data_IF_003300932803
#
_entry.id   IF_003300932803
#
_cell.length_a   1.000
_cell.length_b   1.000
_cell.length_c   1.000
_cell.angle_alpha   90.00
_cell.angle_beta   90.00
_cell.angle_gamma   90.00
#
_symmetry.space_group_name_H-M   'P 1'
#
loop_
_entity.id
_entity.type
_entity.pdbx_description
1 polymer ?
#
# COMPACT_ATOMS: atom_id res chain seq x y z
N UNK A 1 -46.80 -25.03 -30.66
CA UNK A 1 -46.56 -23.90 -30.73
C UNK A 1 -45.48 -23.90 -29.17
N UNK A 2 -44.49 -24.67 -29.26
CA UNK A 2 -43.65 -25.08 -28.34
C UNK A 2 -42.15 -24.76 -28.15
N UNK A 3 -41.48 -24.01 -29.29
CA UNK A 3 -40.13 -23.36 -29.14
C UNK A 3 -40.29 -21.85 -29.07
N UNK A 4 -41.37 -21.41 -28.99
CA UNK A 4 -40.98 -19.76 -28.69
C UNK A 4 -41.10 -19.58 -27.32
N UNK A 5 -41.93 -20.20 -26.06
CA UNK A 5 -41.50 -20.02 -25.31
C UNK A 5 -40.36 -20.72 -24.31
N UNK A 6 -39.56 -21.48 -24.94
CA UNK A 6 -38.39 -22.07 -24.42
C UNK A 6 -37.18 -21.16 -23.94
N UNK A 7 -37.07 -20.48 -25.31
CA UNK A 7 -35.75 -19.77 -25.18
C UNK A 7 -36.36 -18.33 -24.56
N UNK A 8 -37.29 -18.00 -23.98
CA UNK A 8 -37.41 -16.66 -23.02
C UNK A 8 -37.47 -16.96 -21.91
N UNK A 9 -38.11 -18.40 -21.24
CA UNK A 9 -37.70 -18.80 -19.58
C UNK A 9 -36.15 -18.82 -19.54
N UNK A 10 -35.66 -19.18 -20.40
CA UNK A 10 -33.87 -19.58 -20.04
C UNK A 10 -33.14 -18.19 -20.19
N UNK A 11 -33.65 -16.73 -20.30
CA UNK A 11 -32.40 -16.18 -20.16
C UNK A 11 -32.66 -14.89 -18.90
N UNK A 12 -33.98 -15.26 -18.17
CA UNK A 12 -33.70 -14.40 -16.81
C UNK A 12 -33.46 -15.00 -15.79
N UNK A 13 -32.77 -15.92 -15.97
CA UNK A 13 -32.06 -16.59 -14.39
C UNK A 13 -30.05 -16.43 -14.23
N UNK A 14 -29.84 -15.53 -15.31
CA UNK A 14 -28.57 -14.80 -15.45
C UNK A 14 -28.36 -13.72 -14.13
N UNK A 15 -29.05 -14.06 -13.13
CA UNK A 15 -28.25 -13.51 -11.65
C UNK A 15 -27.66 -12.69 -11.70
N UNK A 16 -27.74 -10.83 -12.14
CA UNK A 16 -26.47 -10.07 -12.28
C UNK A 16 -25.50 -10.22 -10.88
N UNK A 17 -24.50 -11.51 -11.47
CA UNK A 17 -23.48 -11.26 -10.21
C UNK A 17 -22.42 -9.67 -10.24
N UNK A 18 -22.98 -9.00 -9.05
CA UNK A 18 -22.59 -7.69 -8.82
C UNK A 18 -21.06 -7.59 -9.03
N UNK A 19 -20.33 -7.51 -10.33
CA UNK A 19 -19.03 -7.66 -10.34
C UNK A 19 -18.52 -6.43 -9.46
N UNK A 20 -18.20 -6.74 -7.96
CA UNK A 20 -17.29 -5.97 -7.25
C UNK A 20 -16.35 -4.76 -8.21
N UNK A 21 -16.66 -3.42 -8.19
CA UNK A 21 -15.98 -2.76 -9.40
C UNK A 21 -14.94 -2.49 -8.49
N UNK A 22 -13.53 -2.61 -9.46
CA UNK A 22 -11.94 -2.32 -9.09
C UNK A 22 -11.83 -0.81 -8.14
N UNK A 23 -12.80 0.09 -7.88
CA UNK A 23 -12.15 1.20 -7.34
C UNK A 23 -12.86 0.62 -5.59
N UNK A 24 -13.14 -0.72 -5.32
CA UNK A 24 -13.65 -1.08 -4.23
C UNK A 24 -11.57 -1.32 -3.76
N UNK A 25 -11.51 -1.90 -4.04
CA UNK A 25 -10.13 -2.86 -3.82
C UNK A 25 -9.15 -2.00 -4.05
N UNK A 26 -8.88 -0.52 -4.64
CA UNK A 26 -8.31 0.57 -4.34
C UNK A 26 -8.23 0.89 -3.31
N UNK A 27 -9.67 1.44 -2.88
CA UNK A 27 -10.02 1.83 -1.15
C UNK A 27 -9.39 1.09 -0.33
N UNK A 28 -9.93 -0.42 -0.85
CA UNK A 28 -9.16 -1.26 0.53
C UNK A 28 -7.47 -1.30 0.85
N UNK A 29 -6.88 -1.29 -0.32
CA UNK A 29 -5.68 -1.18 -0.56
C UNK A 29 -5.17 0.30 0.62
N UNK A 30 -5.88 1.40 -0.30
CA UNK A 30 -5.82 2.75 1.15
C UNK A 30 -5.99 2.40 2.27
N UNK A 31 -7.21 2.02 3.11
CA UNK A 31 -6.97 1.02 3.97
C UNK A 31 -6.34 0.66 4.64
N UNK A 32 -6.25 -0.69 4.56
CA UNK A 32 -5.10 -1.38 4.82
C UNK A 32 -3.43 -0.80 4.59
N UNK A 33 -2.94 -0.09 3.99
CA UNK A 33 -2.18 0.75 4.14
C UNK A 33 -1.97 1.59 5.11
N UNK A 34 -3.28 2.51 5.12
CA UNK A 34 -3.37 3.27 5.79
C UNK A 34 -2.97 3.17 7.39
N UNK A 35 -3.82 1.83 8.06
CA UNK A 35 -3.75 1.32 8.95
C UNK A 35 -2.83 0.58 9.08
N UNK A 36 -1.76 0.17 8.29
CA UNK A 36 -0.65 -0.83 8.57
C UNK A 36 0.68 0.28 9.66
N UNK A 37 0.89 2.12 9.05
CA UNK A 37 1.39 2.46 9.76
C UNK A 37 0.90 2.63 11.14
N UNK A 38 0.13 2.65 11.51
CA UNK A 38 0.26 2.69 13.06
C UNK A 38 0.28 1.44 13.48
N UNK A 39 0.01 0.66 13.05
CA UNK A 39 0.06 -1.37 13.80
C UNK A 39 1.54 -0.98 13.33
N UNK A 40 2.28 -0.93 12.42
CA UNK A 40 3.54 -1.20 12.93
C UNK A 40 4.69 -0.01 13.59
N UNK A 41 3.98 0.83 14.29
CA UNK A 41 4.47 1.89 15.16
C UNK A 41 4.32 1.39 16.25
N UNK A 42 3.30 0.74 16.65
CA UNK A 42 2.62 -0.51 17.87
C UNK A 42 3.52 -1.61 17.70
N UNK A 43 3.90 -2.35 16.81
CA UNK A 43 4.62 -3.18 16.66
C UNK A 43 6.16 -3.16 17.06
N UNK A 44 6.56 -2.06 16.69
CA UNK A 44 7.96 -2.10 16.76
C UNK A 44 8.05 -1.07 18.15
N UNK A 45 7.23 -0.37 19.17
CA UNK A 45 7.35 0.42 20.11
C UNK A 45 6.81 -1.13 21.64
N UNK A 46 6.41 -2.31 20.95
CA UNK A 46 6.20 -3.50 22.05
C UNK A 46 7.76 -4.09 22.13
N UNK A 47 8.29 -4.31 20.77
CA UNK A 47 9.73 -4.54 20.93
C UNK A 47 10.85 -4.44 22.31
N UNK A 48 11.46 -5.19 22.58
CA UNK A 48 12.42 -4.91 24.10
C UNK A 48 13.00 -4.08 23.54
N UNK A 49 13.02 -3.68 24.80
CA UNK A 49 14.23 -2.21 25.37
C UNK A 49 15.75 -2.08 25.54
N UNK A 50 16.02 -1.47 25.70
CA UNK A 50 17.81 -1.54 26.42
C UNK A 50 18.61 -2.10 24.68
N UNK A 51 19.87 -2.71 25.09
CA UNK A 51 20.57 -3.37 24.13
C UNK A 51 20.16 -3.63 22.63
N UNK A 52 18.77 -3.82 22.97
CA UNK A 52 17.94 -4.40 21.60
C UNK A 52 17.11 -3.67 20.88
N UNK A 53 16.91 -2.23 21.26
CA UNK A 53 15.95 -1.34 21.03
C UNK A 53 16.13 -0.83 19.09
N UNK A 54 17.44 -0.57 18.92
CA UNK A 54 18.24 -0.45 17.40
C UNK A 54 17.94 -1.28 16.50
N UNK A 55 17.02 -2.59 17.08
CA UNK A 55 16.33 -3.69 15.60
C UNK A 55 15.40 -3.77 15.95
N UNK A 56 14.19 -3.42 16.68
CA UNK A 56 12.89 -3.07 16.92
C UNK A 56 12.27 -3.06 15.61
N UNK A 57 12.29 -1.73 14.66
CA UNK A 57 12.08 -1.74 13.32
C UNK A 57 12.19 -3.08 12.52
N UNK A 58 13.46 -3.78 12.46
CA UNK A 58 14.00 -5.12 11.68
C UNK A 58 13.42 -6.09 11.82
N UNK A 59 12.90 -6.34 13.16
CA UNK A 59 12.57 -7.52 14.28
C UNK A 59 10.53 -7.01 13.76
N UNK A 60 10.29 -6.10 13.66
CA UNK A 60 8.84 -5.95 13.23
C UNK A 60 9.01 -5.89 11.86
N UNK A 61 9.78 -5.60 10.99
CA UNK A 61 9.73 -5.98 9.10
C UNK A 61 9.65 -7.25 9.22
N UNK A 62 10.61 -8.28 9.54
CA UNK A 62 10.75 -9.45 9.86
C UNK A 62 9.43 -10.21 9.71
N UNK A 63 8.68 -10.20 10.53
CA UNK A 63 7.45 -10.37 10.58
C UNK A 63 5.94 -9.87 9.58
N UNK A 64 6.51 -8.61 8.99
CA UNK A 64 5.45 -8.63 8.00
C UNK A 64 6.10 -9.32 7.34
N UNK A 65 7.62 -9.45 6.31
CA UNK A 65 7.99 -10.47 5.54
C UNK A 65 7.07 -12.00 5.50
N UNK A 66 7.42 -11.86 6.99
CA UNK A 66 6.26 -13.30 7.23
C UNK A 66 4.61 -13.15 6.46
N UNK A 67 4.26 -12.18 6.97
CA UNK A 67 2.85 -12.72 6.58
C UNK A 67 2.61 -11.81 5.17
N UNK A 68 3.63 -11.57 4.24
CA UNK A 68 3.38 -11.28 3.39
C UNK A 68 4.00 -12.53 2.68
N UNK A 69 4.63 -13.55 2.77
CA UNK A 69 4.87 -14.61 2.62
C UNK A 69 3.22 -15.25 2.46
N UNK A 70 2.41 -15.11 3.51
CA UNK A 70 1.08 -16.16 3.74
C UNK A 70 0.36 -15.67 3.16
N UNK A 71 -0.10 -14.57 2.95
CA UNK A 71 -0.73 -13.65 2.06
C UNK A 71 -0.81 -13.49 0.78
N UNK A 72 0.91 -12.69 0.07
CA UNK A 72 1.15 -13.51 -1.01
C UNK A 72 0.99 -14.37 -1.84
N UNK A 73 1.23 -15.68 -1.40
CA UNK A 73 1.81 -16.97 -1.85
C UNK A 73 0.02 -17.57 -1.39
N UNK A 74 -0.19 -17.46 -0.51
CA UNK A 74 -1.64 -18.82 -0.06
C UNK A 74 -2.96 -17.93 -0.78
N UNK A 75 -3.10 -16.59 -0.70
CA UNK A 75 -4.48 -15.97 -1.41
C UNK A 75 -4.24 -15.85 -3.02
N UNK A 76 -3.14 -15.90 -3.56
CA UNK A 76 -3.72 -15.90 -4.91
C UNK A 76 -3.52 -17.56 -5.45
N UNK A 77 -2.93 -18.64 -4.68
CA UNK A 77 -3.32 -19.76 -5.34
C UNK A 77 -4.38 -19.89 -4.63
N UNK A 78 -5.59 -19.60 -3.99
CA UNK A 78 -6.90 -20.30 -3.50
C UNK A 78 -7.64 -19.31 -4.73
N UNK A 79 -7.69 -18.40 -5.35
CA UNK A 79 -8.13 -17.74 -5.90
C UNK A 79 -7.90 -17.94 -7.63
N UNK A 80 -6.88 -18.60 -7.58
CA UNK A 80 -6.32 -19.18 -9.03
C UNK A 80 -7.17 -20.54 -9.12
N UNK A 81 -7.13 -21.55 -7.60
CA UNK A 81 -7.54 -22.40 -7.83
C UNK A 81 -9.16 -22.48 -8.36
N UNK A 82 -9.56 -21.52 -7.21
CA UNK A 82 -11.06 -21.66 -7.51
C UNK A 82 -11.41 -20.67 -8.79
N UNK A 83 -10.78 -20.00 -9.47
CA UNK A 83 -11.17 -19.82 -10.76
C UNK A 83 -10.31 -20.50 -11.94
N UNK A 84 -10.16 -21.94 -11.69
CA UNK A 84 -9.85 -23.35 -12.24
C UNK A 84 -8.90 -23.03 -13.70
N UNK A 85 -7.83 -21.80 -13.41
CA UNK A 85 -6.77 -21.94 -14.41
C UNK A 85 -6.57 -22.82 -14.54
N UNK A 86 -5.55 -22.98 -15.67
CA UNK A 86 -4.49 -24.20 -16.71
C UNK A 86 -3.08 -24.09 -16.02
N UNK A 87 -2.87 -22.63 -15.03
CA UNK A 87 -1.66 -22.55 -14.84
C UNK A 87 -0.46 -22.31 -15.69
N UNK A 88 -1.04 -22.11 -17.24
CA UNK A 88 0.55 -21.62 -17.58
C UNK A 88 0.78 -20.55 -17.61
N UNK A 89 2.20 -20.07 -17.41
CA UNK A 89 2.75 -18.74 -17.19
C UNK A 89 3.58 -18.62 -18.32
N UNK A 90 3.88 -17.29 -18.60
CA UNK A 90 4.73 -16.85 -19.26
C UNK A 90 6.03 -16.00 -19.00
N UNK A 91 7.58 -16.30 -19.80
CA UNK A 91 8.13 -15.98 -18.91
C UNK A 91 8.68 -14.53 -18.40
N UNK A 92 8.25 -13.61 -19.74
CA UNK A 92 8.61 -12.04 -19.29
C UNK A 92 7.45 -11.29 -18.12
N UNK A 93 6.21 -12.69 -18.02
CA UNK A 93 5.32 -12.08 -16.88
C UNK A 93 6.00 -12.38 -15.62
N UNK A 94 6.65 -13.77 -15.60
CA UNK A 94 7.24 -14.08 -13.98
C UNK A 94 8.39 -12.85 -13.95
N UNK A 95 9.05 -12.76 -14.82
CA UNK A 95 10.16 -11.92 -14.71
C UNK A 95 10.00 -10.44 -14.01
N UNK A 96 8.98 -9.90 -14.95
CA UNK A 96 7.96 -8.72 -14.47
C UNK A 96 7.79 -8.77 -12.90
N UNK A 97 6.77 -9.34 -12.91
CA UNK A 97 6.18 -9.72 -11.85
C UNK A 97 7.14 -10.42 -10.50
N UNK A 98 8.00 -10.42 -10.59
CA UNK A 98 9.35 -10.79 -9.74
C UNK A 98 9.62 -9.39 -9.35
N UNK A 99 10.55 -8.71 -10.41
CA UNK A 99 10.83 -7.22 -10.42
C UNK A 99 9.83 -6.35 -9.49
N UNK A 100 8.44 -6.40 -10.12
CA UNK A 100 7.63 -5.75 -9.19
C UNK A 100 7.51 -5.98 -7.84
N UNK A 101 7.64 -7.35 -7.38
CA UNK A 101 7.47 -8.07 -5.88
C UNK A 101 8.49 -7.60 -5.32
N UNK A 102 9.82 -7.70 -5.84
CA UNK A 102 11.23 -7.22 -5.30
C UNK A 102 11.22 -5.37 -5.04
N UNK A 103 10.78 -4.71 -5.77
CA UNK A 103 10.61 -3.39 -6.00
C UNK A 103 9.64 -3.02 -4.89
N UNK A 104 8.59 -3.71 -4.25
CA UNK A 104 7.53 -3.56 -3.17
C UNK A 104 8.15 -3.99 -2.17
N UNK A 105 9.14 -4.77 -2.03
CA UNK A 105 9.68 -5.52 -0.70
C UNK A 105 10.85 -4.23 -0.53
N UNK A 106 11.90 -3.44 -1.39
CA UNK A 106 12.51 -2.65 -0.82
C UNK A 106 11.59 -1.45 -0.69
N UNK A 107 10.56 -1.27 -1.07
CA UNK A 107 10.02 0.32 -0.77
C UNK A 107 9.34 -0.29 0.77
N UNK A 108 9.04 -1.59 1.44
CA UNK A 108 8.81 -1.83 2.64
C UNK A 108 9.41 -1.56 3.50
N UNK A 109 11.05 -1.96 2.83
CA UNK A 109 11.79 -2.32 3.75
C UNK A 109 12.31 -0.69 4.32
N UNK A 110 12.87 0.14 3.48
CA UNK A 110 12.92 1.52 3.46
C UNK A 110 11.76 2.16 4.38
N UNK A 111 11.14 1.87 4.00
CA UNK A 111 9.51 2.56 4.82
C UNK A 111 10.13 2.17 5.99
N UNK A 112 10.02 0.93 6.43
CA UNK A 112 10.54 0.51 8.24
C UNK A 112 11.57 1.68 8.59
N UNK A 113 12.83 1.23 7.55
CA UNK A 113 14.07 2.11 8.58
C UNK A 113 13.14 3.45 8.22
N UNK A 114 12.59 4.54 7.56
CA UNK A 114 12.50 5.80 7.37
C UNK A 114 11.75 5.93 9.01
N UNK A 115 10.87 5.09 9.23
CA UNK A 115 10.09 5.70 10.38
C UNK A 115 10.94 5.04 11.55
N UNK A 116 12.31 4.75 11.66
CA UNK A 116 12.86 4.15 12.53
C UNK A 116 14.12 4.88 12.80
N UNK A 117 14.65 5.94 11.67
CA UNK A 117 14.93 6.87 11.90
C UNK A 117 14.11 8.23 12.38
N UNK A 118 13.32 8.24 11.70
CA UNK A 118 12.18 9.62 12.32
C UNK A 118 12.00 9.53 13.94
N UNK A 119 11.94 8.13 14.54
CA UNK A 119 11.72 7.82 15.28
C UNK A 119 12.66 8.06 16.49
N UNK A 120 13.87 7.71 16.09
CA UNK A 120 15.69 8.07 16.69
C UNK A 120 15.79 9.45 16.56
N UNK A 121 15.69 10.22 15.42
CA UNK A 121 15.38 11.42 15.76
C UNK A 121 14.79 12.55 16.51
N UNK A 122 13.54 11.35 17.57
CA UNK A 122 12.28 12.21 18.01
C UNK A 122 11.40 12.92 17.67
N UNK A 123 11.24 12.21 16.30
CA UNK A 123 9.58 12.87 15.76
C UNK A 123 8.61 12.71 16.30
N UNK A 124 8.09 13.31 17.08
CA UNK A 124 6.56 13.18 17.68
C UNK A 124 5.73 12.05 17.24
N UNK A 125 5.52 12.50 15.83
CA UNK A 125 4.92 11.12 15.01
C UNK A 125 5.31 10.74 13.79
N UNK A 126 6.29 9.70 14.05
CA UNK A 126 7.27 8.87 12.70
C UNK A 126 6.25 9.12 11.89
N UNK A 127 4.92 7.97 11.76
CA UNK A 127 4.05 7.77 11.04
C UNK A 127 3.59 9.00 10.34
N UNK A 128 3.06 9.89 11.31
CA UNK A 128 2.52 11.08 10.60
C UNK A 128 3.57 11.95 9.93
N UNK A 129 4.83 11.95 9.98
CA UNK A 129 5.93 12.27 9.14
C UNK A 129 6.10 11.69 7.76
N UNK A 130 6.07 10.15 8.02
CA UNK A 130 6.42 9.34 6.97
C UNK A 130 5.50 8.90 5.81
N UNK A 131 4.49 8.67 6.40
CA UNK A 131 3.25 7.90 5.40
C UNK A 131 2.83 9.00 4.26
N UNK A 132 2.41 10.27 4.94
CA UNK A 132 2.22 11.40 3.92
C UNK A 132 2.94 11.45 2.68
N UNK A 133 4.27 11.49 2.83
CA UNK A 133 5.58 11.69 1.64
C UNK A 133 5.13 10.05 0.85
N UNK A 134 5.24 9.13 1.89
CA UNK A 134 5.34 7.97 0.33
C UNK A 134 4.18 7.93 -0.38
N UNK A 135 3.10 7.92 0.17
CA UNK A 135 1.47 8.08 -0.42
C UNK A 135 0.90 9.04 -1.77
N UNK A 136 2.01 10.12 -1.07
CA UNK A 136 1.70 11.15 -2.06
C UNK A 136 2.63 10.78 -3.23
N UNK A 137 4.36 10.57 -2.96
CA UNK A 137 5.22 10.67 -3.49
C UNK A 137 4.88 9.11 -4.51
N UNK A 138 4.50 8.11 -4.14
CA UNK A 138 4.48 7.12 -5.18
C UNK A 138 3.73 7.40 -6.26
N UNK A 139 2.70 7.58 -6.00
CA UNK A 139 1.75 8.36 -7.44
C UNK A 139 2.56 8.83 -8.80
N UNK A 140 3.01 9.97 -8.15
CA UNK A 140 3.90 10.68 -8.95
C UNK A 140 4.83 9.92 -9.96
N UNK A 141 5.66 9.06 -8.89
CA UNK A 141 7.03 8.30 -9.18
C UNK A 141 6.31 7.50 -10.66
N UNK A 142 4.95 7.00 -9.99
CA UNK A 142 4.31 5.56 -11.14
C UNK A 142 3.80 6.19 -12.08
N UNK A 143 3.53 7.53 -12.15
CA UNK A 143 3.47 8.68 -13.36
C UNK A 143 4.50 8.68 -14.22
N UNK A 144 5.62 8.91 -13.49
CA UNK A 144 6.99 9.35 -14.34
C UNK A 144 7.65 8.68 -14.89
N UNK A 145 7.45 7.29 -14.50
CA UNK A 145 8.41 5.61 -14.78
C UNK A 145 6.78 5.45 -16.27
N UNK A 146 5.31 5.56 -16.12
CA UNK A 146 4.58 5.09 -16.77
C UNK A 146 4.92 5.96 -18.18
N UNK A 147 4.87 7.27 -17.96
CA UNK A 147 5.21 8.50 -19.01
C UNK A 147 6.62 7.75 -19.90
N UNK A 148 7.61 7.53 -19.34
CA UNK A 148 8.91 6.67 -19.52
C UNK A 148 8.92 5.90 -20.64
N UNK A 149 7.78 4.73 -20.03
CA UNK A 149 7.45 3.43 -20.82
C UNK A 149 6.67 3.88 -21.76
N UNK A 150 5.80 5.00 -21.64
CA UNK A 150 4.89 5.31 -22.81
C UNK A 150 5.23 6.43 -22.55
N UNK A 151 5.89 7.38 -23.48
CA UNK A 151 5.68 8.26 -24.12
C UNK A 151 4.41 9.68 -24.42
N UNK A 152 4.18 10.12 -24.03
CA UNK A 152 2.92 10.80 -24.58
C UNK A 152 3.28 11.39 -25.69
N UNK A 153 1.94 11.62 -26.82
CA UNK A 153 2.36 11.70 -28.06
C UNK A 153 1.55 13.37 -28.01
N UNK A 154 3.18 13.75 -28.85
CA UNK A 154 3.39 14.87 -28.51
C UNK A 154 4.13 16.00 -27.63
N UNK A 155 5.33 14.91 -26.85
CA UNK A 155 6.12 15.00 -26.16
C UNK A 155 5.25 15.97 -24.70
N UNK A 156 6.72 16.40 -24.01
CA UNK A 156 6.19 17.07 -22.54
C UNK A 156 5.06 18.15 -22.42
N UNK A 157 4.93 19.13 -23.86
CA UNK A 157 4.22 19.71 -23.93
C UNK A 157 2.70 19.72 -23.94
N UNK A 158 2.61 18.07 -24.25
CA UNK A 158 0.74 17.70 -24.47
C UNK A 158 0.54 17.29 -23.10
N UNK A 159 1.45 17.31 -21.96
CA UNK A 159 0.85 16.78 -20.95
C UNK A 159 -0.13 17.52 -20.18
N UNK A 160 -1.51 16.72 -19.28
CA UNK A 160 -2.60 17.87 -19.31
C UNK A 160 -2.37 18.54 -18.11
N UNK A 161 -2.69 19.66 -18.14
CA UNK A 161 -2.32 21.29 -17.23
C UNK A 161 -3.43 19.81 -15.37
N UNK A 162 -4.38 19.27 -15.61
CA UNK A 162 -4.87 19.27 -14.63
C UNK A 162 -4.26 17.89 -14.10
N UNK A 163 -3.64 17.04 -14.40
CA UNK A 163 -2.12 16.53 -14.42
C UNK A 163 -1.47 16.77 -13.58
N UNK A 164 -0.73 17.87 -14.21
CA UNK A 164 0.41 18.61 -13.55
C UNK A 164 -0.11 19.32 -11.53
N UNK A 165 -1.47 19.72 -12.31
CA UNK A 165 -2.36 20.54 -10.95
C UNK A 165 -2.61 19.18 -10.16
N UNK A 166 -2.66 17.96 -10.26
CA UNK A 166 -2.91 17.05 -9.16
C UNK A 166 -1.11 16.75 -8.60
N UNK A 167 -0.54 16.29 -9.29
CA UNK A 167 0.99 16.81 -8.76
C UNK A 167 1.03 17.52 -7.00
N UNK A 168 0.92 19.08 -8.06
CA UNK A 168 1.22 19.83 -6.85
C UNK A 168 0.29 19.55 -5.82
N UNK A 169 -1.16 19.21 -5.76
CA UNK A 169 -2.07 19.45 -4.95
C UNK A 169 -2.07 17.83 -4.25
N UNK A 170 -1.24 17.12 -4.73
CA UNK A 170 -0.78 15.81 -3.63
C UNK A 170 0.30 16.13 -2.92
N UNK A 171 1.39 16.73 -3.67
CA UNK A 171 2.41 17.20 -2.41
C UNK A 171 1.98 18.37 -1.16
N UNK A 172 1.12 19.00 -1.97
CA UNK A 172 0.54 20.18 -0.76
C UNK A 172 -0.50 19.71 0.05
N UNK A 173 -1.13 18.54 -0.21
CA UNK A 173 -2.35 17.95 0.75
C UNK A 173 -1.52 16.84 1.92
N UNK A 174 -0.24 16.21 1.17
CA UNK A 174 0.69 15.26 1.70
C UNK A 174 1.66 16.39 3.06
N UNK A 175 1.78 17.66 2.43
CA UNK A 175 2.55 18.51 3.76
C UNK A 175 1.33 18.77 4.43
N UNK A 176 0.27 19.38 4.28
CA UNK A 176 -0.64 19.72 5.37
C UNK A 176 -1.00 18.67 5.89
N UNK A 177 -1.01 17.58 6.09
CA UNK A 177 -1.68 16.00 6.40
C UNK A 177 -0.50 15.94 7.56
N UNK A 178 0.99 16.12 7.06
CA UNK A 178 2.44 16.28 7.69
C UNK A 178 2.05 17.30 8.64
N UNK A 179 2.51 18.84 8.57
CA UNK A 179 2.38 19.87 9.29
C UNK A 179 1.64 19.34 10.53
N UNK A 180 -0.07 19.60 10.28
CA UNK A 180 -1.34 19.71 10.95
C UNK A 180 -1.74 18.69 11.49
N UNK A 181 -1.18 17.31 11.22
CA UNK A 181 -1.59 16.26 11.59
C UNK A 181 -1.65 16.60 13.50
N UNK A 182 -2.99 16.83 14.46
CA UNK A 182 -2.96 16.33 15.63
C UNK A 182 -1.72 15.75 16.70
N UNK A 183 -1.64 14.32 15.98
CA UNK A 183 -0.36 13.48 16.37
C UNK A 183 0.83 14.15 15.98
N UNK A 184 0.81 15.12 15.30
CA UNK A 184 2.44 15.92 15.19
C UNK A 184 2.25 16.81 16.41
N UNK A 185 1.40 17.12 16.83
CA UNK A 185 1.05 18.34 17.45
C UNK A 185 1.39 17.63 18.97
N UNK A 186 1.03 16.27 19.21
CA UNK A 186 1.15 15.66 20.42
C UNK A 186 2.41 16.13 21.30
N UNK A 187 2.56 16.24 22.53
CA UNK A 187 3.36 16.03 23.26
C UNK A 187 3.98 15.08 23.12
N UNK A 188 5.46 15.07 22.97
CA UNK A 188 6.31 13.45 22.89
C UNK A 188 6.15 13.08 24.33
N UNK A 189 5.66 11.92 25.12
CA UNK A 189 5.80 11.71 25.94
C UNK A 189 7.09 11.53 27.05
N UNK A 190 7.27 12.01 27.65
CA UNK A 190 8.73 11.91 28.77
C UNK A 190 9.33 10.17 28.77
N UNK A 191 9.80 10.09 28.32
CA UNK A 191 10.65 8.82 28.54
C UNK A 191 10.35 8.19 30.34
N UNK A 192 9.37 7.40 30.17
CA UNK A 192 9.54 6.56 31.41
C UNK A 192 8.02 6.41 32.27
N UNK A 193 6.89 7.64 31.44
CA UNK A 193 5.93 7.34 31.72
C UNK A 193 4.53 6.47 31.11
N UNK A 194 5.38 5.48 30.84
CA UNK A 194 4.55 4.16 30.00
C UNK A 194 4.89 2.12 31.01
N UNK A 195 5.52 3.19 31.77
CA UNK A 195 5.67 1.65 32.69
C UNK A 195 4.93 1.52 33.85
N UNK A 196 4.06 2.44 33.88
CA UNK A 196 3.44 2.36 35.46
C UNK A 196 1.72 1.98 34.69
N UNK A 197 1.60 0.95 34.04
CA UNK A 197 0.45 0.14 34.34
C UNK A 197 0.38 -1.41 33.61
N UNK A 198 -0.04 -1.95 34.77
CA UNK A 198 -0.39 -3.79 34.47
C UNK A 198 1.22 -4.55 34.68
#
# INVERSE_FOLDING_TARGET
>A
MDSFQTKHVNQKEKGTKKRMSWPVFALMTVLFWGVYGVLLHIGRSNMPLGAEAPNASLKAFLLVGVAYFVVAIVGPVIVLMRNGTNWSFNGKGIAWSFFAGTAGAIGAFTLILALGAAAAAKVASPAAAVMPIVFAGAPIVNAFVGMMMHPPEGGLKAIPLPFILGIFMAAGGAFLVAKFSPSAQAPVPKPGAAQAKH
#
